data_IF_175009220400
#
_entry.id   IF_175009220400
#
_cell.length_a   1.000
_cell.length_b   1.000
_cell.length_c   1.000
_cell.angle_alpha   90.00
_cell.angle_beta   90.00
_cell.angle_gamma   90.00
#
_symmetry.space_group_name_H-M   'P 1'
#
loop_
_entity.id
_entity.type
_entity.pdbx_description
1 polymer ?
#
# COMPACT_ATOMS: atom_id res chain seq x y z
N UNK A 1 -47.99 -55.76 -74.71
CA UNK A 1 -46.55 -54.54 -74.45
C UNK A 1 -47.22 -53.89 -73.36
N UNK A 2 -47.25 -54.76 -71.82
CA UNK A 2 -47.60 -54.06 -70.72
C UNK A 2 -46.93 -53.89 -69.49
N UNK A 3 -46.33 -55.49 -69.00
CA UNK A 3 -46.26 -55.44 -68.37
C UNK A 3 -44.35 -54.85 -67.93
N UNK A 4 -43.84 -54.22 -68.85
CA UNK A 4 -42.89 -53.58 -68.70
C UNK A 4 -43.05 -51.98 -68.37
N UNK A 5 -44.09 -51.60 -69.46
CA UNK A 5 -44.26 -50.03 -69.17
C UNK A 5 -44.74 -50.28 -67.67
N UNK A 6 -45.84 -51.04 -66.96
CA UNK A 6 -46.29 -50.98 -65.95
C UNK A 6 -45.04 -50.88 -64.50
N UNK A 7 -44.06 -51.50 -64.76
CA UNK A 7 -42.98 -51.91 -63.79
C UNK A 7 -41.74 -50.94 -63.99
N UNK A 8 -41.75 -49.71 -65.04
CA UNK A 8 -41.05 -48.60 -65.50
C UNK A 8 -41.70 -47.67 -64.21
N UNK A 9 -43.09 -47.12 -64.77
CA UNK A 9 -44.56 -46.65 -64.12
C UNK A 9 -44.06 -46.98 -62.04
N UNK A 10 -43.83 -47.77 -62.05
CA UNK A 10 -43.81 -48.17 -60.56
C UNK A 10 -42.82 -47.90 -59.66
N UNK A 11 -41.50 -48.22 -60.22
CA UNK A 11 -40.13 -47.59 -60.24
C UNK A 11 -39.96 -46.16 -60.12
N UNK A 12 -40.32 -45.44 -61.32
CA UNK A 12 -40.41 -44.26 -61.50
C UNK A 12 -41.38 -43.32 -60.05
N UNK A 13 -42.54 -44.03 -59.54
CA UNK A 13 -42.96 -43.59 -58.39
C UNK A 13 -42.36 -44.02 -57.46
N UNK A 14 -41.74 -44.88 -57.16
CA UNK A 14 -41.48 -45.07 -55.63
C UNK A 14 -39.80 -43.88 -56.11
N UNK A 15 -39.39 -44.17 -56.91
CA UNK A 15 -37.98 -42.97 -56.87
C UNK A 15 -38.76 -41.44 -56.98
N UNK A 16 -39.74 -41.09 -56.98
CA UNK A 16 -40.42 -39.54 -56.80
C UNK A 16 -40.44 -40.11 -55.28
N UNK A 17 -41.00 -40.61 -54.88
CA UNK A 17 -41.29 -40.99 -53.23
C UNK A 17 -40.22 -40.94 -52.51
N UNK A 18 -39.24 -41.62 -52.83
CA UNK A 18 -37.74 -41.45 -52.18
C UNK A 18 -37.22 -40.05 -51.88
N UNK A 19 -37.40 -39.18 -53.31
CA UNK A 19 -36.67 -38.08 -53.55
C UNK A 19 -37.84 -37.04 -52.72
N UNK A 20 -38.92 -37.26 -52.71
CA UNK A 20 -39.84 -36.70 -51.70
C UNK A 20 -39.63 -36.72 -50.53
N UNK A 21 -39.60 -38.02 -49.88
CA UNK A 21 -38.54 -38.40 -48.54
C UNK A 21 -37.42 -37.96 -48.41
N UNK A 22 -36.41 -37.46 -49.08
CA UNK A 22 -35.05 -36.90 -48.93
C UNK A 22 -34.87 -35.68 -48.57
N UNK A 23 -35.96 -35.28 -49.80
CA UNK A 23 -36.30 -33.40 -49.66
C UNK A 23 -36.76 -33.26 -48.24
N UNK A 24 -37.59 -33.80 -47.47
CA UNK A 24 -38.37 -33.74 -46.54
C UNK A 24 -37.08 -34.05 -45.67
N UNK A 25 -36.17 -34.83 -45.17
CA UNK A 25 -35.30 -35.27 -44.65
C UNK A 25 -34.07 -33.95 -44.68
N UNK A 26 -33.60 -33.24 -45.45
CA UNK A 26 -33.25 -32.38 -46.09
C UNK A 26 -33.13 -30.66 -45.26
N UNK A 27 -34.82 -30.77 -45.50
CA UNK A 27 -35.40 -29.49 -44.94
C UNK A 27 -35.52 -29.75 -43.36
N UNK A 28 -35.70 -30.86 -42.49
CA UNK A 28 -36.01 -30.72 -41.05
C UNK A 28 -34.69 -30.65 -40.83
N UNK A 29 -33.38 -31.45 -41.36
CA UNK A 29 -32.02 -30.97 -41.02
C UNK A 29 -31.39 -29.69 -41.23
N UNK A 30 -31.69 -28.97 -42.54
CA UNK A 30 -31.27 -27.58 -42.41
C UNK A 30 -32.24 -26.83 -41.34
N UNK A 31 -33.30 -26.97 -40.63
CA UNK A 31 -34.01 -26.37 -39.65
C UNK A 31 -33.34 -26.46 -38.81
N UNK A 32 -32.62 -27.98 -38.63
CA UNK A 32 -32.50 -28.04 -36.86
C UNK A 32 -30.97 -27.85 -36.98
N UNK A 33 -30.61 -27.67 -38.18
CA UNK A 33 -29.02 -26.95 -38.11
C UNK A 33 -29.21 -24.96 -37.83
N UNK A 34 -30.37 -24.44 -38.65
CA UNK A 34 -30.25 -23.42 -38.54
C UNK A 34 -30.70 -23.03 -36.80
N UNK A 35 -31.39 -23.62 -35.90
CA UNK A 35 -32.03 -23.65 -34.82
C UNK A 35 -30.93 -23.43 -33.74
N UNK A 36 -30.10 -24.96 -33.91
CA UNK A 36 -28.80 -25.22 -33.78
C UNK A 36 -27.52 -24.11 -33.06
N UNK A 37 -27.64 -23.52 -34.56
CA UNK A 37 -26.61 -22.11 -34.44
C UNK A 37 -27.53 -20.78 -33.92
N UNK A 38 -28.54 -20.81 -34.53
CA UNK A 38 -29.42 -19.80 -33.43
C UNK A 38 -28.99 -19.91 -31.30
N UNK A 39 -29.11 -21.04 -31.10
CA UNK A 39 -29.11 -21.30 -29.58
C UNK A 39 -27.35 -21.61 -29.82
N UNK A 40 -26.63 -21.74 -30.27
CA UNK A 40 -25.49 -21.66 -30.10
C UNK A 40 -24.77 -20.51 -30.20
N UNK A 41 -25.48 -19.06 -31.10
CA UNK A 41 -25.00 -18.32 -31.00
C UNK A 41 -25.26 -16.86 -29.56
N UNK A 42 -26.60 -17.32 -29.25
CA UNK A 42 -27.37 -16.94 -28.12
C UNK A 42 -26.24 -17.22 -27.08
N UNK A 43 -25.83 -18.52 -26.49
CA UNK A 43 -24.58 -18.58 -25.80
C UNK A 43 -23.42 -18.11 -25.67
N UNK A 44 -23.52 -18.06 -26.80
CA UNK A 44 -22.02 -17.39 -27.02
C UNK A 44 -22.18 -15.79 -26.95
N UNK A 45 -23.17 -15.16 -27.30
CA UNK A 45 -23.54 -13.64 -26.79
C UNK A 45 -23.86 -13.67 -25.41
N UNK A 46 -24.42 -14.78 -24.18
CA UNK A 46 -24.24 -14.86 -23.00
C UNK A 46 -23.23 -15.29 -22.39
N UNK A 47 -22.15 -15.91 -22.82
CA UNK A 47 -20.73 -15.89 -22.49
C UNK A 47 -19.97 -14.73 -22.57
N UNK A 48 -19.93 -14.23 -23.41
CA UNK A 48 -19.39 -12.90 -24.03
C UNK A 48 -19.69 -11.81 -23.38
N UNK A 49 -21.06 -11.37 -23.03
CA UNK A 49 -21.63 -10.58 -21.77
C UNK A 49 -20.90 -11.21 -20.16
N UNK A 50 -20.99 -12.25 -19.93
CA UNK A 50 -20.81 -12.64 -18.92
C UNK A 50 -19.18 -12.42 -18.67
N UNK A 51 -18.42 -12.46 -19.60
CA UNK A 51 -17.01 -12.29 -19.33
C UNK A 51 -16.66 -10.31 -19.82
N UNK A 52 -17.73 -9.90 -20.47
CA UNK A 52 -17.56 -8.46 -19.99
C UNK A 52 -17.61 -7.61 -18.49
N UNK A 53 -18.76 -8.37 -18.11
CA UNK A 53 -19.29 -7.92 -16.29
C UNK A 53 -17.68 -8.36 -15.83
N UNK A 54 -17.08 -9.75 -15.77
CA UNK A 54 -16.05 -10.71 -14.66
C UNK A 54 -14.84 -9.69 -14.79
N UNK A 55 -14.88 -9.13 -16.37
CA UNK A 55 -13.89 -8.15 -16.35
C UNK A 55 -13.85 -6.91 -15.55
N UNK A 56 -15.12 -5.99 -15.65
CA UNK A 56 -15.42 -5.13 -15.00
C UNK A 56 -15.53 -5.17 -13.18
N UNK A 57 -15.83 -6.43 -13.02
CA UNK A 57 -15.32 -6.69 -11.84
C UNK A 57 -14.28 -7.16 -11.10
N UNK A 58 -13.63 -7.48 -12.39
CA UNK A 58 -11.77 -7.68 -11.68
C UNK A 58 -11.25 -6.10 -12.06
N UNK A 59 -11.20 -5.02 -12.67
CA UNK A 59 -11.31 -4.09 -12.61
C UNK A 59 -11.49 -3.13 -11.24
N UNK A 60 -13.06 -3.29 -10.42
CA UNK A 60 -13.68 -2.69 -9.45
C UNK A 60 -12.87 -3.48 -8.24
N UNK A 61 -12.32 -4.69 -8.43
CA UNK A 61 -11.61 -5.67 -6.90
C UNK A 61 -10.19 -5.03 -7.21
N UNK A 62 -9.83 -4.60 -8.39
CA UNK A 62 -8.89 -3.89 -8.06
C UNK A 62 -8.21 -2.51 -8.02
N UNK A 63 -9.13 -1.88 -8.14
CA UNK A 63 -9.82 -0.62 -7.58
C UNK A 63 -10.35 -0.55 -6.20
N UNK A 64 -10.30 -1.79 -5.34
CA UNK A 64 -10.41 -1.83 -3.88
C UNK A 64 -8.84 -2.03 -3.52
N UNK A 65 -7.58 -2.05 -4.01
CA UNK A 65 -6.91 -2.21 -3.33
C UNK A 65 -5.97 -1.03 -2.86
N UNK A 66 -6.35 -0.17 -3.32
CA UNK A 66 -5.49 1.54 -2.77
C UNK A 66 -6.68 1.75 -1.53
N UNK A 67 -7.67 1.31 -1.53
CA UNK A 67 -8.70 1.18 -0.33
C UNK A 67 -8.48 0.58 0.45
N UNK A 68 -8.17 -1.14 0.67
CA UNK A 68 -7.60 -1.40 1.78
C UNK A 68 -6.19 -1.27 2.36
N UNK A 69 -5.65 -0.58 1.30
CA UNK A 69 -3.80 -0.16 1.65
C UNK A 69 -4.33 1.17 2.69
N UNK A 70 -5.36 2.05 2.37
CA UNK A 70 -5.53 3.54 3.27
C UNK A 70 -6.02 2.65 4.64
N UNK A 71 -6.99 1.85 4.48
CA UNK A 71 -7.02 1.25 5.89
C UNK A 71 -7.02 0.54 6.66
N UNK A 72 -5.59 0.02 6.41
CA UNK A 72 -4.58 -0.50 6.95
C UNK A 72 -3.50 0.17 7.51
N UNK A 73 -3.29 1.30 6.56
CA UNK A 73 -2.83 2.76 7.17
C UNK A 73 -3.16 3.43 8.60
N UNK A 74 -4.38 3.23 7.97
CA UNK A 74 -5.71 4.07 9.19
C UNK A 74 -5.36 3.09 10.29
N UNK A 75 -5.77 1.67 10.39
CA UNK A 75 -5.18 0.66 11.59
C UNK A 75 -3.99 1.06 12.34
N UNK A 76 -2.76 0.93 11.33
CA UNK A 76 -1.80 0.73 12.09
C UNK A 76 -1.55 2.54 13.00
N UNK A 77 -1.91 3.57 12.23
CA UNK A 77 -2.30 4.76 13.06
C UNK A 77 -2.88 4.34 14.38
N UNK A 78 -3.92 4.24 14.14
CA UNK A 78 -4.89 3.89 15.42
C UNK A 78 -4.13 3.04 16.74
N UNK A 79 -3.09 2.00 16.37
CA UNK A 79 -2.38 1.22 16.85
C UNK A 79 -1.18 2.37 17.74
N UNK A 80 -0.87 2.85 17.11
CA UNK A 80 0.20 3.88 17.38
C UNK A 80 -0.49 4.84 18.39
N UNK A 81 -2.09 5.32 18.21
CA UNK A 81 -2.41 6.22 18.89
C UNK A 81 -2.94 5.46 20.36
N UNK A 82 -3.11 4.39 20.30
CA UNK A 82 -3.78 3.54 21.43
C UNK A 82 -2.74 2.93 22.31
N UNK A 83 -1.58 2.68 21.50
CA UNK A 83 -0.28 2.87 22.32
C UNK A 83 0.13 3.77 22.87
N UNK A 84 0.56 4.98 22.65
CA UNK A 84 0.70 5.90 23.09
C UNK A 84 -0.58 6.12 24.00
N UNK A 85 -1.49 6.15 24.08
CA UNK A 85 -2.85 6.30 25.61
C UNK A 85 -2.91 4.99 26.03
N UNK A 86 -2.14 4.13 26.15
CA UNK A 86 -1.65 2.92 27.05
C UNK A 86 -0.62 3.43 27.66
N UNK A 87 0.38 4.12 26.82
CA UNK A 87 1.71 4.59 28.07
C UNK A 87 1.48 5.89 28.91
N UNK A 88 0.80 6.51 28.20
CA UNK A 88 0.02 7.69 29.03
C UNK A 88 -0.79 7.49 30.55
N UNK A 89 -1.90 6.42 30.25
CA UNK A 89 -2.02 5.48 31.68
C UNK A 89 -1.77 4.86 32.29
N UNK A 90 -0.14 4.38 32.36
CA UNK A 90 0.72 3.66 32.77
C UNK A 90 1.25 5.07 33.29
N UNK A 91 1.82 5.90 32.84
CA UNK A 91 2.33 6.90 33.30
C UNK A 91 1.47 7.65 34.44
N UNK A 92 0.26 7.45 33.99
CA UNK A 92 -1.27 8.42 34.83
C UNK A 92 -1.29 7.66 36.26
N UNK A 93 -0.99 6.41 36.38
CA UNK A 93 -0.93 5.21 37.31
C UNK A 93 -0.03 5.28 38.24
N UNK A 94 1.19 6.24 38.21
CA UNK A 94 2.50 6.08 38.52
C UNK A 94 2.26 7.22 39.38
N UNK A 95 1.28 7.88 40.23
CA UNK A 95 1.69 9.07 41.22
C UNK A 95 2.01 8.53 42.04
N UNK A 96 3.33 9.24 42.15
CA UNK A 96 4.14 8.57 44.08
C UNK A 96 2.95 9.82 45.11
N UNK A 97 2.52 8.53 45.81
CA UNK A 97 1.87 9.02 46.85
C UNK A 97 2.40 9.57 48.29
N UNK A 98 2.55 10.86 47.66
CA UNK A 98 3.81 11.71 48.89
C UNK A 98 3.46 11.36 49.88
N UNK A 99 3.86 10.46 50.60
CA UNK A 99 3.70 11.00 52.33
C UNK A 99 5.03 11.99 52.63
N UNK A 100 4.49 13.34 53.01
CA UNK A 100 5.36 14.11 53.16
C UNK A 100 6.73 13.50 54.74
N UNK A 101 7.84 13.66 54.37
CA UNK A 101 8.75 13.19 55.64
C UNK A 101 9.76 12.32 55.46
N UNK A 102 10.76 11.94 54.29
CA UNK A 102 11.32 11.38 54.13
C UNK A 102 12.81 11.95 52.86
N UNK A 103 13.60 12.27 53.29
CA UNK A 103 14.47 12.96 52.99
C UNK A 103 15.54 11.96 51.94
N UNK A 104 14.78 11.30 51.07
CA UNK A 104 15.47 10.35 50.40
C UNK A 104 16.51 11.26 48.99
N UNK A 105 17.69 11.61 49.51
CA UNK A 105 18.25 11.61 48.36
C UNK A 105 17.77 10.19 47.13
N UNK A 106 17.18 11.20 46.03
CA UNK A 106 16.87 10.19 45.17
C UNK A 106 18.18 10.05 44.35
N UNK A 107 18.76 8.48 44.16
CA UNK A 107 19.85 8.25 43.48
C UNK A 107 19.36 8.44 41.84
N UNK A 108 19.47 9.38 41.44
CA UNK A 108 19.36 9.88 39.79
C UNK A 108 20.03 8.64 39.66
N UNK A 109 19.24 7.63 38.40
CA UNK A 109 19.95 7.45 37.42
C UNK A 109 20.92 7.86 36.19
N UNK A 110 22.38 8.03 36.90
CA UNK A 110 23.20 8.60 35.98
C UNK A 110 22.96 8.32 34.18
N UNK A 111 22.62 7.02 34.01
CA UNK A 111 22.72 6.75 32.79
C UNK A 111 21.34 7.31 32.24
N UNK A 112 20.71 7.44 32.49
CA UNK A 112 19.77 8.39 31.59
C UNK A 112 20.20 9.65 31.53
N UNK A 113 20.75 10.27 32.33
CA UNK A 113 21.54 11.92 32.06
C UNK A 113 22.43 12.07 31.04
N UNK A 114 23.12 10.57 31.05
CA UNK A 114 24.69 10.57 30.54
C UNK A 114 23.91 10.00 28.73
N UNK A 115 23.15 9.64 28.80
CA UNK A 115 22.37 9.31 27.52
C UNK A 115 21.58 10.38 26.70
N UNK A 116 20.95 10.97 27.66
CA UNK A 116 20.54 12.29 27.02
C UNK A 116 21.32 13.56 27.17
N UNK A 117 22.45 13.36 27.54
CA UNK A 117 23.46 14.80 26.81
C UNK A 117 24.73 14.18 25.85
N UNK A 118 24.85 12.63 25.98
CA UNK A 118 25.29 12.29 24.73
C UNK A 118 24.40 12.32 22.86
N UNK A 119 22.93 12.48 23.56
CA UNK A 119 22.66 12.95 22.18
C UNK A 119 22.47 14.12 22.14
N UNK A 120 22.40 15.23 23.09
CA UNK A 120 22.30 16.57 22.65
C UNK A 120 23.75 16.73 21.82
N UNK A 121 24.82 16.40 22.90
CA UNK A 121 26.21 16.04 21.98
C UNK A 121 25.94 15.67 20.66
N UNK A 122 25.46 14.89 20.15
CA UNK A 122 25.46 14.34 18.86
C UNK A 122 24.68 15.45 17.70
N UNK A 123 23.52 16.00 18.35
CA UNK A 123 22.90 17.31 17.48
C UNK A 123 23.44 18.19 17.57
N UNK A 124 24.42 18.90 18.39
CA UNK A 124 25.04 19.99 17.91
C UNK A 124 26.42 19.74 17.21
N UNK A 125 27.02 18.62 17.40
CA UNK A 125 28.09 18.13 16.38
C UNK A 125 27.28 17.70 15.00
N UNK A 126 25.92 17.75 14.56
CA UNK A 126 25.19 17.54 13.18
C UNK A 126 25.04 19.17 13.03
N UNK A 127 24.67 19.63 13.58
CA UNK A 127 24.67 21.10 13.48
C UNK A 127 25.93 21.86 13.23
N UNK A 128 27.07 21.43 13.50
CA UNK A 128 28.50 22.06 13.16
C UNK A 128 28.86 21.71 11.49
N UNK A 129 28.24 20.12 11.20
CA UNK A 129 28.84 19.39 10.68
C UNK A 129 27.65 19.89 9.40
N UNK A 130 26.87 20.33 9.69
CA UNK A 130 25.79 20.55 8.38
C UNK A 130 26.38 21.89 7.73
N UNK A 131 26.55 22.91 8.51
CA UNK A 131 27.32 23.96 8.17
C UNK A 131 28.70 23.79 7.04
N UNK A 132 29.59 22.71 6.87
CA UNK A 132 30.71 22.50 6.92
C UNK A 132 30.76 21.35 5.51
N UNK A 133 29.77 20.58 5.36
CA UNK A 133 29.77 19.09 5.09
C UNK A 133 28.46 19.42 3.72
N UNK A 134 28.63 18.84 2.65
CA UNK A 134 27.44 18.85 1.67
C UNK A 134 27.47 17.36 0.97
N UNK A 135 27.93 16.34 1.98
CA UNK A 135 27.89 14.95 1.35
C UNK A 135 26.73 14.59 2.00
N UNK A 136 25.70 14.42 1.29
CA UNK A 136 24.33 13.49 2.31
C UNK A 136 24.78 12.03 3.05
N UNK A 137 25.66 11.47 2.43
CA UNK A 137 25.76 10.38 3.38
C UNK A 137 26.25 10.10 4.49
N UNK A 138 27.75 11.25 4.50
CA UNK A 138 28.03 11.60 5.84
C UNK A 138 27.08 11.73 6.92
N UNK A 139 25.56 12.97 6.01
CA UNK A 139 24.63 13.41 7.45
C UNK A 139 24.24 12.21 7.62
N UNK A 140 23.68 11.50 6.51
CA UNK A 140 22.71 10.27 6.92
C UNK A 140 23.11 9.02 8.24
N UNK A 141 24.38 8.88 7.99
CA UNK A 141 25.13 7.85 9.31
C UNK A 141 25.16 8.41 10.59
N UNK A 142 25.21 9.73 10.94
CA UNK A 142 24.96 10.75 11.77
C UNK A 142 23.10 10.57 12.43
N UNK A 143 22.68 10.42 11.15
CA UNK A 143 21.08 10.82 11.37
C UNK A 143 20.92 9.17 11.94
N UNK A 144 20.94 8.24 11.49
CA UNK A 144 20.58 6.64 11.78
C UNK A 144 21.31 6.54 12.94
N UNK A 145 22.41 7.02 13.34
CA UNK A 145 23.10 6.59 14.93
C UNK A 145 21.67 7.41 15.66
N UNK A 146 21.80 8.46 15.74
CA UNK A 146 21.13 9.54 16.74
C UNK A 146 19.32 8.66 16.81
N UNK A 147 19.37 8.24 15.25
CA UNK A 147 17.94 7.30 15.15
C UNK A 147 17.81 6.40 16.37
N UNK A 148 19.11 5.29 16.27
CA UNK A 148 18.59 4.57 17.12
C UNK A 148 19.07 4.67 18.75
N UNK A 149 19.99 5.89 18.99
CA UNK A 149 19.79 6.51 20.74
C UNK A 149 18.62 6.92 20.95
N UNK A 150 17.91 7.72 20.24
CA UNK A 150 16.97 8.34 20.76
C UNK A 150 15.74 7.56 20.38
N UNK A 151 15.32 6.05 19.76
CA UNK A 151 14.33 5.03 20.35
C UNK A 151 14.84 4.30 21.47
N UNK A 152 15.77 4.61 21.44
CA UNK A 152 16.39 3.52 22.95
C UNK A 152 15.92 4.39 24.57
N UNK A 153 16.20 5.66 23.96
CA UNK A 153 16.04 6.66 25.39
C UNK A 153 14.71 7.18 25.64
N UNK A 154 13.75 7.20 24.29
CA UNK A 154 12.71 7.94 24.50
C UNK A 154 11.18 7.18 23.72
N UNK A 155 11.60 5.70 23.14
CA UNK A 155 10.52 5.37 22.72
C UNK A 155 9.98 6.04 21.42
N UNK A 156 10.20 6.76 21.30
CA UNK A 156 9.29 8.02 20.75
C UNK A 156 9.31 7.89 19.12
N UNK A 157 7.81 7.92 18.66
CA UNK A 157 7.72 7.95 16.83
C UNK A 157 7.93 9.21 16.38
N UNK A 158 7.44 10.70 16.96
CA UNK A 158 7.26 11.65 16.21
C UNK A 158 8.34 12.09 15.78
N UNK A 159 9.77 12.22 15.95
CA UNK A 159 11.17 12.46 15.67
C UNK A 159 11.75 11.49 14.90
N UNK A 160 11.31 9.79 15.33
CA UNK A 160 12.37 8.92 14.72
C UNK A 160 10.97 9.26 13.42
N UNK A 161 10.02 9.53 12.99
CA UNK A 161 9.67 9.54 12.03
C UNK A 161 9.97 10.89 11.19
N UNK A 162 10.40 11.71 11.20
CA UNK A 162 10.77 13.17 10.80
C UNK A 162 12.56 12.42 10.44
N UNK A 163 13.04 11.56 11.06
CA UNK A 163 14.06 10.96 10.55
C UNK A 163 14.08 10.02 9.58
N UNK A 164 13.26 9.02 9.74
CA UNK A 164 13.06 8.44 8.51
C UNK A 164 12.48 9.03 6.78
N UNK A 165 12.37 10.10 7.21
CA UNK A 165 11.31 10.81 6.01
C UNK A 165 12.61 12.05 5.42
N UNK A 166 13.89 12.27 6.33
CA UNK A 166 14.89 12.96 6.11
C UNK A 166 15.57 11.63 5.43
N UNK A 167 16.38 10.76 6.32
CA UNK A 167 17.06 9.75 5.63
C UNK A 167 16.58 8.79 4.20
N UNK A 168 15.33 8.70 4.12
CA UNK A 168 14.90 8.58 2.86
C UNK A 168 15.02 9.17 1.77
N UNK A 169 14.94 10.57 2.32
CA UNK A 169 15.22 11.75 0.97
C UNK A 169 17.13 11.58 0.75
N UNK A 170 17.90 11.81 1.73
CA UNK A 170 18.98 11.45 1.75
C UNK A 170 19.76 10.04 0.67
N UNK A 171 18.97 9.12 1.16
CA UNK A 171 19.05 8.10 0.48
C UNK A 171 18.97 8.14 -1.00
N UNK A 172 18.31 9.36 -1.69
CA UNK A 172 18.00 9.66 -3.09
C UNK A 172 18.94 10.95 -3.50
N UNK A 173 19.52 11.70 -2.65
CA UNK A 173 20.07 13.12 -2.43
C UNK A 173 21.34 12.96 -2.90
N UNK A 174 21.87 14.03 -4.14
CA UNK A 174 23.13 14.13 -4.69
C UNK A 174 24.03 14.92 -3.90
N UNK A 175 23.57 15.90 -3.38
CA UNK A 175 23.83 17.09 -2.60
C UNK A 175 23.07 17.32 -1.27
N UNK A 176 23.38 18.38 -0.62
CA UNK A 176 22.92 18.63 0.66
C UNK A 176 21.81 19.73 0.55
N UNK A 177 22.18 20.49 -0.70
CA UNK A 177 21.39 21.25 -1.31
C UNK A 177 20.28 21.10 -2.13
N UNK A 178 20.03 19.40 -2.49
CA UNK A 178 18.91 18.94 -3.11
C UNK A 178 17.42 19.62 -1.97
N UNK A 179 16.34 19.39 -2.52
CA UNK A 179 15.11 19.87 -2.89
C UNK A 179 14.32 19.01 -1.69
N UNK A 180 13.74 19.00 -0.81
CA UNK A 180 13.43 17.48 -0.06
C UNK A 180 11.74 17.40 -0.32
N UNK A 181 11.43 17.84 -1.27
CA UNK A 181 10.79 17.93 -2.38
C UNK A 181 10.58 17.95 -3.90
N UNK A 182 11.06 17.20 -5.02
CA UNK A 182 11.68 17.45 -6.33
C UNK A 182 10.37 17.87 -7.01
N UNK A 183 9.12 17.60 -6.27
CA UNK A 183 7.84 18.44 -7.11
C UNK A 183 7.30 19.22 -6.34
N UNK A 184 7.56 20.49 -5.16
CA UNK A 184 7.41 21.59 -4.64
C UNK A 184 8.42 22.49 -4.99
N UNK A 185 8.10 23.48 -5.67
CA UNK A 185 9.30 24.81 -6.09
C UNK A 185 9.26 25.62 -4.52
N UNK A 186 8.34 24.72 -3.61
CA UNK A 186 8.65 26.14 -2.32
C UNK A 186 9.30 25.19 -1.13
N UNK A 187 9.49 23.83 -1.45
CA UNK A 187 10.36 22.84 -0.59
C UNK A 187 11.81 23.71 -0.80
N UNK A 188 11.80 23.28 0.72
CA UNK A 188 13.34 23.53 1.52
C UNK A 188 14.46 22.81 0.76
N UNK A 189 15.46 22.85 0.94
CA UNK A 189 16.40 22.24 1.13
C UNK A 189 17.07 20.85 1.83
N UNK A 190 17.71 20.03 1.56
CA UNK A 190 17.40 18.94 2.68
C UNK A 190 18.36 19.39 4.26
N UNK A 191 19.81 20.22 4.08
CA UNK A 191 20.22 21.11 4.66
C UNK A 191 19.50 21.93 5.36
N UNK A 192 18.72 22.80 5.07
CA UNK A 192 17.78 24.09 5.69
C UNK A 192 16.89 23.14 6.27
N UNK A 193 16.20 21.67 6.08
CA UNK A 193 15.05 21.37 6.92
C UNK A 193 15.53 20.53 8.18
N UNK A 194 16.86 19.89 7.83
CA UNK A 194 17.43 19.55 9.11
C UNK A 194 17.92 20.69 9.94
N UNK A 195 18.84 21.84 9.92
CA UNK A 195 19.14 22.67 10.68
C UNK A 195 17.61 23.38 11.21
N UNK A 196 16.70 23.70 10.21
CA UNK A 196 15.20 24.57 11.38
C UNK A 196 14.67 23.12 12.24
N UNK A 197 15.17 21.65 12.03
CA UNK A 197 14.80 20.71 12.53
C UNK A 197 15.08 20.19 14.14
N UNK A 198 16.76 20.68 13.78
CA UNK A 198 17.37 20.70 15.39
C UNK A 198 17.14 20.99 16.54
N UNK A 199 16.51 22.36 16.49
CA UNK A 199 16.30 23.01 17.72
C UNK A 199 14.83 22.31 18.46
N UNK A 200 13.65 22.34 17.68
CA UNK A 200 13.06 20.89 17.95
C UNK A 200 12.90 19.71 18.33
N UNK A 201 14.08 19.40 17.73
CA UNK A 201 14.27 17.79 18.53
C UNK A 201 15.39 17.58 19.77
N UNK A 202 16.00 18.92 19.88
CA UNK A 202 16.33 19.14 21.41
C UNK A 202 15.35 19.08 22.22
N UNK A 203 14.39 20.40 22.01
CA UNK A 203 13.29 20.88 22.68
C UNK A 203 12.20 19.54 23.31
N UNK A 204 11.87 18.75 22.32
CA UNK A 204 11.42 17.43 22.24
C UNK A 204 11.91 16.37 23.60
N UNK A 205 13.65 16.84 23.18
CA UNK A 205 14.07 15.65 24.21
C UNK A 205 14.19 16.49 26.01
N UNK A 206 14.08 17.91 26.06
CA UNK A 206 13.97 18.66 26.78
C UNK A 206 12.59 18.49 28.11
N UNK A 207 11.73 18.59 27.10
CA UNK A 207 10.39 18.81 27.72
C UNK A 207 9.88 17.42 29.06
N UNK A 208 10.37 16.09 28.66
CA UNK A 208 10.14 15.03 29.63
C UNK A 208 11.19 15.21 30.76
N UNK A 209 10.48 15.77 32.09
CA UNK A 209 10.57 16.03 33.52
C UNK A 209 9.61 14.96 34.19
#
# INVERSE_FOLDING_TARGET
MDTREEDLSGTLKEFDAKITTFSSILEKFGLDIITKMGQTNLKIKQLTDMVGELSKTTIDIKGLIPQLSNVIQNQKRLEDELSLVKSLLLNLSSTPSIKPGVENTVERDESATDTKNLIVSQFNELETKLENTDDPQYVKAILEQLRIEIFEFTGGHSMLNQFAQIITRLNSAISMNDLMNKQDSTSKTIKVEIMESIPNWRNKLMIKN
#
